data_IF_224921320288
#
_entry.id   IF_224921320288
#
_cell.length_a   1.000
_cell.length_b   1.000
_cell.length_c   1.000
_cell.angle_alpha   90.00
_cell.angle_beta   90.00
_cell.angle_gamma   90.00
#
_symmetry.space_group_name_H-M   'P 1'
#
loop_
_entity.id
_entity.type
_entity.pdbx_description
1 polymer ?
#
# COMPACT_ATOMS: atom_id res chain seq x y z
N UNK A 1 -9.94 17.12 -34.70
CA UNK A 1 -9.14 15.83 -34.23
C UNK A 1 -8.93 15.92 -32.93
N UNK A 2 -9.62 15.71 -31.91
CA UNK A 2 -9.52 15.62 -30.38
C UNK A 2 -9.14 14.06 -30.00
N UNK A 3 -7.49 13.98 -29.43
CA UNK A 3 -7.95 12.89 -28.62
C UNK A 3 -8.35 12.79 -27.64
N UNK A 4 -9.40 11.94 -27.51
CA UNK A 4 -10.26 11.72 -26.56
C UNK A 4 -9.39 10.53 -25.82
N UNK A 5 -8.77 11.04 -24.44
CA UNK A 5 -7.97 10.15 -23.86
C UNK A 5 -8.74 9.51 -22.65
N UNK A 6 -9.46 7.92 -23.12
CA UNK A 6 -10.56 7.41 -22.49
C UNK A 6 -9.32 6.32 -21.77
N UNK A 7 -9.16 6.52 -20.97
CA UNK A 7 -8.71 5.57 -19.74
C UNK A 7 -9.81 4.36 -20.23
N UNK A 8 -9.51 3.60 -20.58
CA UNK A 8 -10.34 1.96 -21.02
C UNK A 8 -11.31 1.54 -19.82
N UNK A 9 -12.05 1.46 -19.24
CA UNK A 9 -12.87 1.22 -18.32
C UNK A 9 -12.05 -0.54 -17.80
N UNK A 10 -11.68 -1.15 -18.42
CA UNK A 10 -10.71 -2.30 -18.32
C UNK A 10 -9.41 -1.85 -17.46
N UNK A 11 -8.71 -1.13 -17.66
CA UNK A 11 -7.55 -0.51 -17.05
C UNK A 11 -8.14 -0.55 -15.85
N UNK A 12 -9.03 0.69 -15.65
CA UNK A 12 -9.11 0.83 -13.97
C UNK A 12 -10.04 -0.33 -13.49
N UNK A 13 -10.61 -1.32 -13.92
CA UNK A 13 -10.87 -2.22 -13.01
C UNK A 13 -9.52 -3.56 -12.92
N UNK A 14 -8.54 -3.62 -13.72
CA UNK A 14 -7.46 -4.40 -13.36
C UNK A 14 -6.66 -3.83 -11.91
N UNK A 15 -6.25 -2.44 -12.07
CA UNK A 15 -5.52 -1.49 -11.22
C UNK A 15 -6.30 -2.30 -9.87
N UNK A 16 -8.31 -1.96 -9.92
CA UNK A 16 -8.65 -2.13 -8.38
C UNK A 16 -8.78 -3.93 -8.11
N UNK A 17 -8.16 -4.33 -9.37
CA UNK A 17 -8.32 -6.31 -9.02
C UNK A 17 -7.11 -6.76 -8.23
N UNK A 18 -5.87 -6.17 -9.22
CA UNK A 18 -4.54 -5.84 -8.51
C UNK A 18 -4.45 -5.68 -6.92
N UNK A 19 -4.70 -4.17 -6.76
CA UNK A 19 -4.99 -4.21 -5.36
C UNK A 19 -5.70 -5.14 -4.21
N UNK A 20 -6.92 -5.26 -4.62
CA UNK A 20 -7.79 -6.51 -4.07
C UNK A 20 -6.90 -7.53 -3.90
N UNK A 21 -5.64 -7.87 -4.45
CA UNK A 21 -5.33 -9.15 -4.57
C UNK A 21 -4.14 -9.30 -3.36
N UNK A 22 -3.71 -7.75 -3.64
CA UNK A 22 -2.51 -7.45 -2.41
C UNK A 22 -2.96 -7.46 -0.92
N UNK A 23 -4.20 -6.54 -1.12
CA UNK A 23 -5.20 -6.24 -0.09
C UNK A 23 -5.27 -8.19 0.69
N UNK A 24 -5.45 -8.98 -0.14
CA UNK A 24 -5.77 -10.39 0.59
C UNK A 24 -4.31 -10.88 0.79
N UNK A 25 -3.30 -10.95 0.12
CA UNK A 25 -2.05 -11.91 0.30
C UNK A 25 -1.56 -10.99 1.39
N UNK A 26 -0.83 -9.86 1.82
CA UNK A 26 0.11 -9.21 2.72
C UNK A 26 -0.83 -9.05 3.83
N UNK A 27 -0.43 -10.04 5.02
CA UNK A 27 -1.14 -10.18 6.61
C UNK A 27 -0.60 -8.73 7.35
N UNK A 28 -1.44 -8.79 8.69
CA UNK A 28 -0.90 -8.05 9.55
C UNK A 28 0.71 -8.52 10.14
N UNK A 29 2.11 -7.73 10.52
CA UNK A 29 2.90 -7.97 10.60
C UNK A 29 3.83 -8.25 9.62
N UNK A 30 3.25 -7.96 8.30
CA UNK A 30 4.31 -7.94 6.90
C UNK A 30 5.05 -6.91 6.73
N UNK A 31 6.01 -7.04 6.07
CA UNK A 31 7.15 -5.47 5.85
C UNK A 31 6.64 -5.45 4.34
N UNK A 32 5.78 -4.10 4.22
CA UNK A 32 5.87 -3.46 2.65
C UNK A 32 6.36 -2.28 2.21
N UNK A 33 6.80 -1.95 1.00
CA UNK A 33 7.78 -1.16 0.45
C UNK A 33 6.43 -0.20 -0.50
N UNK A 34 6.77 1.26 -0.25
CA UNK A 34 6.01 1.78 -1.37
C UNK A 34 7.18 1.84 -2.08
N UNK A 35 6.40 2.42 -4.05
CA UNK A 35 7.10 2.72 -4.83
C UNK A 35 7.45 3.87 -4.73
N UNK A 36 6.77 5.08 -4.34
CA UNK A 36 6.62 6.72 -4.41
C UNK A 36 6.47 7.40 -3.08
N UNK A 37 7.11 8.26 -3.27
CA UNK A 37 7.03 9.54 -1.61
C UNK A 37 6.03 9.59 -1.35
N UNK A 38 5.25 9.00 0.12
CA UNK A 38 3.84 9.75 0.37
C UNK A 38 3.71 10.77 0.57
N UNK A 39 3.51 11.58 0.55
CA UNK A 39 3.39 13.53 1.19
C UNK A 39 1.77 13.38 0.99
N UNK A 40 1.45 13.55 2.85
CA UNK A 40 -0.01 14.00 3.33
C UNK A 40 0.41 15.62 3.63
N UNK A 41 -0.50 16.55 3.48
CA UNK A 41 -0.66 17.74 3.70
C UNK A 41 0.65 18.48 3.48
N UNK A 42 1.75 18.37 2.19
CA UNK A 42 2.74 18.83 2.08
C UNK A 42 4.20 18.81 2.90
N UNK A 43 3.63 17.38 3.96
CA UNK A 43 4.83 16.78 4.70
C UNK A 43 5.05 15.44 4.00
N UNK A 44 6.29 14.96 3.90
CA UNK A 44 6.66 13.84 3.73
C UNK A 44 6.22 12.72 4.72
N UNK A 45 5.32 11.94 4.54
CA UNK A 45 5.18 10.83 5.66
C UNK A 45 5.07 9.44 5.32
N UNK A 46 6.00 9.07 3.99
CA UNK A 46 6.44 7.74 3.97
C UNK A 46 7.31 8.08 2.56
N UNK A 47 8.46 7.20 3.20
CA UNK A 47 9.77 7.37 1.86
C UNK A 47 9.50 6.09 1.33
N UNK A 48 9.87 6.03 0.25
CA UNK A 48 10.07 5.32 -1.31
C UNK A 48 11.40 4.34 -0.58
N UNK A 49 10.61 2.88 -0.81
CA UNK A 49 11.99 2.06 -0.84
C UNK A 49 12.27 1.92 0.97
N UNK A 50 11.23 2.39 1.49
CA UNK A 50 11.41 1.74 3.16
C UNK A 50 10.51 0.91 3.50
N UNK A 51 10.53 -0.27 4.39
CA UNK A 51 9.88 -1.14 4.76
C UNK A 51 8.91 -0.55 6.13
N UNK A 52 7.89 -0.89 5.99
CA UNK A 52 6.94 -0.06 6.95
C UNK A 52 6.24 -1.16 7.23
N UNK A 53 5.62 -2.24 8.41
CA UNK A 53 5.18 -3.01 9.07
C UNK A 53 3.72 -2.67 8.84
N UNK A 54 3.00 -3.58 8.09
CA UNK A 54 1.22 -3.68 8.39
C UNK A 54 0.82 -3.99 9.66
N UNK A 55 0.76 -2.99 9.93
CA UNK A 55 0.32 -2.76 11.77
C UNK A 55 -1.75 -3.07 11.78
N UNK A 56 -2.07 -2.93 11.11
CA UNK A 56 -3.40 -3.30 11.05
C UNK A 56 -4.05 -3.58 9.47
N UNK A 57 -5.13 -4.04 9.28
CA UNK A 57 -6.10 -3.66 7.97
C UNK A 57 -7.22 -3.40 8.17
N UNK A 58 -7.21 -2.28 7.03
CA UNK A 58 -8.97 -1.59 7.50
C UNK A 58 -9.93 -1.25 6.08
N UNK A 59 -11.30 -1.94 6.07
CA UNK A 59 -12.20 -1.86 4.90
C UNK A 59 -13.09 -1.25 5.23
N UNK A 60 -13.47 0.26 5.52
CA UNK A 60 -14.21 1.71 6.09
C UNK A 60 -15.14 1.41 5.14
N UNK A 61 -15.14 0.77 3.84
CA UNK A 61 -15.92 0.67 2.80
C UNK A 61 -15.58 -0.47 1.45
N UNK A 62 -16.54 -1.19 1.37
CA UNK A 62 -16.36 -2.17 0.52
C UNK A 62 -15.53 -2.58 -0.50
N UNK A 63 -14.87 -1.35 -0.73
CA UNK A 63 -14.35 -0.69 -2.01
C UNK A 63 -13.36 0.03 -1.67
N UNK A 64 -12.62 -0.12 -0.63
CA UNK A 64 -11.46 0.84 -0.15
C UNK A 64 -11.08 0.30 0.85
N UNK A 65 -10.24 -1.22 0.52
CA UNK A 65 -9.22 -1.50 1.42
C UNK A 65 -8.08 -0.98 1.58
N UNK A 66 -7.63 -0.57 2.98
CA UNK A 66 -6.59 0.00 3.77
C UNK A 66 -5.70 -0.54 4.70
N UNK A 67 -3.89 -0.58 4.18
CA UNK A 67 -3.36 -1.14 5.65
C UNK A 67 -3.36 0.41 6.49
N UNK A 68 -2.67 -0.29 7.40
CA UNK A 68 -2.16 0.48 8.40
C UNK A 68 -0.89 0.58 8.90
N UNK A 69 -0.05 1.45 8.60
CA UNK A 69 1.40 1.31 8.35
C UNK A 69 2.21 2.52 9.74
N UNK A 70 2.83 2.38 10.18
CA UNK A 70 3.16 3.69 11.31
C UNK A 70 4.79 4.22 10.26
N UNK A 71 4.21 5.99 10.31
CA UNK A 71 5.75 6.54 9.67
C UNK A 71 6.77 6.96 10.96
N UNK A 72 8.13 6.25 10.44
CA UNK A 72 9.23 6.83 11.19
C UNK A 72 9.39 8.22 10.94
N UNK A 73 8.86 8.79 10.30
CA UNK A 73 8.89 10.32 10.34
C UNK A 73 8.46 11.21 10.91
N UNK A 74 7.00 10.98 11.25
CA UNK A 74 6.18 11.47 11.94
C UNK A 74 5.52 11.12 13.30
N UNK A 75 6.08 9.39 13.11
CA UNK A 75 5.63 8.92 14.33
C UNK A 75 3.83 8.74 13.91
N UNK A 76 3.31 8.89 13.03
CA UNK A 76 1.85 9.01 13.21
C UNK A 76 1.35 7.65 12.37
N UNK A 77 0.09 6.75 12.83
CA UNK A 77 -0.38 6.16 11.93
C UNK A 77 -0.72 6.35 10.62
N UNK A 78 -0.43 5.81 9.35
CA UNK A 78 -0.74 6.66 7.90
C UNK A 78 -1.50 5.18 7.38
N UNK A 79 -2.98 5.91 6.70
CA UNK A 79 -3.29 4.59 5.80
C UNK A 79 -2.61 4.39 4.46
N UNK A 80 -2.64 3.52 3.83
CA UNK A 80 -1.80 3.23 2.96
C UNK A 80 -2.68 2.79 1.90
N UNK A 81 -2.79 2.54 0.63
CA UNK A 81 -3.61 1.87 -0.08
C UNK A 81 -2.75 0.92 -1.14
N UNK A 82 -3.43 -0.43 -0.93
CA UNK A 82 -2.14 -1.39 -1.89
C UNK A 82 -1.80 -1.65 -2.71
N UNK A 83 -2.22 -0.48 -4.24
CA UNK A 83 -2.06 -0.15 -5.18
C UNK A 83 -0.83 0.68 -5.10
N UNK A 84 -0.50 1.16 -3.83
CA UNK A 84 0.70 2.11 -3.87
C UNK A 84 2.18 0.93 -3.21
N UNK A 85 2.11 -0.22 -3.03
CA UNK A 85 3.29 -1.05 -2.80
C UNK A 85 3.67 -1.36 -4.27
N UNK A 86 4.90 -1.14 -3.93
CA UNK A 86 5.83 -2.40 -5.02
C UNK A 86 6.33 -3.63 -4.66
N UNK A 87 6.32 -3.97 -3.56
CA UNK A 87 7.24 -5.22 -2.89
C UNK A 87 6.61 -5.28 -1.54
N UNK A 88 6.79 -6.85 -1.25
CA UNK A 88 6.45 -7.17 0.37
C UNK A 88 7.11 -7.97 0.94
N UNK A 89 6.99 -8.63 2.11
CA UNK A 89 7.66 -9.41 2.97
C UNK A 89 6.71 -10.44 3.72
N UNK A 90 6.49 -11.27 3.82
CA UNK A 90 5.34 -12.00 4.68
C UNK A 90 6.59 -12.62 5.69
N UNK A 91 6.30 -12.59 6.92
CA UNK A 91 7.25 -13.18 8.19
C UNK A 91 8.28 -12.33 8.16
N UNK A 92 8.77 -11.84 8.21
CA UNK A 92 10.20 -11.12 8.68
C UNK A 92 10.98 -12.05 9.89
N UNK A 93 10.14 -12.35 11.06
CA UNK A 93 10.46 -12.75 12.26
C UNK A 93 10.50 -14.45 12.02
N UNK A 94 10.02 -14.82 11.14
CA UNK A 94 10.30 -16.58 10.56
C UNK A 94 11.78 -17.01 10.04
N UNK A 95 12.86 -15.59 9.88
CA UNK A 95 13.85 -15.79 9.25
C UNK A 95 14.78 -15.82 10.20
N UNK A 96 14.36 -15.73 11.66
CA UNK A 96 15.41 -15.86 12.68
C UNK A 96 15.35 -17.83 13.21
N UNK A 97 15.85 -18.13 12.49
CA UNK A 97 16.11 -19.67 12.43
C UNK A 97 17.30 -20.26 11.81
N UNK A 98 18.32 -19.63 11.96
CA UNK A 98 19.68 -21.08 12.22
C UNK A 98 21.14 -20.26 12.88
#
# INVERSE_FOLDING_TARGET
MSPHTGVSTDFVADMMLESLQLWNEIDVGSLVQLEADLIDHNTLVLTRGHLYEVLAKTDLSPCHPMFVVQSELTEELIQLHPGLICNYLQNPHEIYHA
#
